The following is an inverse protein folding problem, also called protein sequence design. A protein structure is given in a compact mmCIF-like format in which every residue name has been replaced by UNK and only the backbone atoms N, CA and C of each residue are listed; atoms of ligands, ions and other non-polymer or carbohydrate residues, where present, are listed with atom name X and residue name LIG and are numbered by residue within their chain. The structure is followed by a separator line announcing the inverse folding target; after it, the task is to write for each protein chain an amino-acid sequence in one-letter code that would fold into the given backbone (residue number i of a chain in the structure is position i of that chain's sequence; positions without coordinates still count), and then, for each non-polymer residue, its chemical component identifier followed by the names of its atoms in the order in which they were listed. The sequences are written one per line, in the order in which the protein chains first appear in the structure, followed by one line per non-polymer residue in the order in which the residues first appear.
data_IF_172253978644
#
_entry.id   IF_172253978644
#
_cell.length_a   1.000
_cell.length_b   1.000
_cell.length_c   1.000
_cell.angle_alpha   90.00
_cell.angle_beta   90.00
_cell.angle_gamma   90.00
#
_symmetry.space_group_name_H-M   'P 1'
#
loop_
_entity.id
_entity.type
_entity.pdbx_description
1 polymer ?
#
# COMPACT_ATOMS: atom_id res chain seq x y z
N UNK A 1 -15.55 -24.05 17.27
CA UNK A 1 -14.70 -23.20 17.42
C UNK A 1 -15.32 -22.38 16.57
N UNK A 2 -15.10 -20.74 16.93
CA UNK A 2 -15.23 -19.70 16.38
C UNK A 2 -14.59 -19.88 15.76
N UNK A 3 -14.76 -18.58 14.27
CA UNK A 3 -14.14 -18.69 12.72
C UNK A 3 -13.09 -17.44 13.32
N UNK A 4 -11.69 -17.50 12.97
CA UNK A 4 -10.94 -16.65 13.61
C UNK A 4 -11.34 -15.04 12.97
N UNK A 5 -10.94 -14.12 13.22
CA UNK A 5 -10.84 -12.80 12.96
C UNK A 5 -10.72 -12.39 11.28
N UNK A 6 -9.19 -12.89 11.56
CA UNK A 6 -8.44 -12.50 10.56
C UNK A 6 -8.29 -14.10 10.02
N UNK A 7 -8.47 -14.91 8.86
CA UNK A 7 -8.07 -16.50 8.35
C UNK A 7 -6.77 -15.96 7.42
N UNK A 8 -6.44 -15.32 6.62
CA UNK A 8 -5.00 -14.64 6.13
C UNK A 8 -5.00 -13.23 5.49
N UNK A 9 -4.03 -13.17 4.73
CA UNK A 9 -3.34 -11.63 4.75
C UNK A 9 -4.33 -11.01 3.83
N UNK A 10 -5.45 -11.94 2.94
CA UNK A 10 -6.51 -10.99 2.51
C UNK A 10 -7.36 -10.59 3.13
N UNK A 11 -7.94 -10.92 4.33
CA UNK A 11 -8.56 -10.48 5.31
C UNK A 11 -8.45 -9.41 5.70
N UNK A 12 -6.42 -9.03 5.95
CA UNK A 12 -6.58 -7.37 5.85
C UNK A 12 -6.54 -6.49 5.04
N UNK A 13 -6.84 -6.40 3.52
CA UNK A 13 -7.23 -5.92 3.02
C UNK A 13 -8.81 -5.41 2.64
N UNK A 14 -9.80 -6.24 3.00
CA UNK A 14 -11.31 -6.04 3.36
C UNK A 14 -11.33 -5.15 4.93
N UNK A 15 -10.63 -5.59 5.56
CA UNK A 15 -10.01 -4.20 6.48
C UNK A 15 -9.91 -2.80 5.95
N UNK A 16 -8.95 -2.57 5.30
CA UNK A 16 -8.07 -1.72 4.46
C UNK A 16 -9.62 -1.02 3.98
N UNK A 17 -10.49 -1.94 3.51
CA UNK A 17 -11.31 -1.47 2.07
C UNK A 17 -12.74 -0.26 3.20
N UNK A 18 -12.67 -1.21 4.66
CA UNK A 18 -14.02 -0.57 5.22
C UNK A 18 -13.40 0.87 5.90
N UNK A 19 -12.22 1.50 6.08
CA UNK A 19 -11.58 2.65 5.94
C UNK A 19 -12.09 3.89 5.11
N UNK A 20 -11.48 3.21 3.57
CA UNK A 20 -11.95 3.93 2.33
C UNK A 20 -13.48 4.17 2.23
N UNK A 21 -14.46 3.50 2.49
CA UNK A 21 -15.72 3.04 2.35
C UNK A 21 -16.03 4.33 3.64
N UNK A 22 -15.98 4.72 4.38
CA UNK A 22 -16.20 5.10 6.04
C UNK A 22 -16.00 6.74 5.60
N UNK A 23 -14.31 6.66 4.99
CA UNK A 23 -14.28 8.22 4.47
C UNK A 23 -15.20 8.71 3.15
N UNK A 24 -14.91 7.97 2.15
CA UNK A 24 -16.39 7.83 0.69
C UNK A 24 -17.54 8.54 1.78
N UNK A 25 -18.13 8.07 2.63
CA UNK A 25 -19.20 8.43 3.03
C UNK A 25 -18.86 9.91 3.60
N UNK A 26 -18.09 10.28 3.96
CA UNK A 26 -17.91 12.06 4.47
C UNK A 26 -18.30 12.73 3.87
N UNK A 27 -19.18 14.11 3.80
CA UNK A 27 -19.11 15.24 3.34
C UNK A 27 -18.13 15.67 2.61
N UNK A 28 -17.27 15.70 3.78
CA UNK A 28 -15.60 16.44 3.41
C UNK A 28 -14.50 15.53 2.74
N UNK A 29 -15.19 14.27 2.51
CA UNK A 29 -14.17 13.17 2.10
C UNK A 29 -13.34 13.49 0.90
N UNK A 30 -11.73 13.54 1.73
CA UNK A 30 -10.40 13.59 0.47
C UNK A 30 -10.17 12.89 -0.50
N UNK A 31 -10.97 11.48 -0.46
CA UNK A 31 -11.21 10.57 -2.19
C UNK A 31 -12.32 10.19 -2.02
N UNK A 32 -12.99 9.56 -2.98
CA UNK A 32 -14.30 8.62 -3.02
C UNK A 32 -13.82 7.22 -3.47
N UNK A 33 -14.17 5.97 -3.02
CA UNK A 33 -14.21 5.17 -3.20
C UNK A 33 -15.78 3.93 -3.55
N UNK A 34 -15.94 4.30 -4.56
CA UNK A 34 -17.45 3.90 -4.35
C UNK A 34 -17.36 2.63 -4.43
N UNK A 35 -16.29 1.99 -4.43
CA UNK A 35 -16.64 0.33 -4.51
C UNK A 35 -16.01 -0.39 -3.24
N UNK A 36 -15.85 0.31 -2.24
CA UNK A 36 -14.44 0.08 -1.13
C UNK A 36 -15.80 -0.69 -0.17
N UNK A 37 -17.14 -0.11 0.19
CA UNK A 37 -18.24 -0.91 0.66
C UNK A 37 -18.60 -2.38 0.82
N UNK A 38 -18.93 -2.40 -0.75
CA UNK A 38 -19.06 -3.98 -1.90
C UNK A 38 -17.88 -4.77 -1.40
N UNK A 39 -16.45 -4.36 -1.71
CA UNK A 39 -15.21 -5.22 -1.56
C UNK A 39 -14.91 -5.14 0.01
N UNK A 40 -15.50 -4.60 1.17
CA UNK A 40 -15.26 -5.17 2.29
C UNK A 40 -16.08 -6.01 2.47
N UNK A 41 -17.26 -6.03 2.61
CA UNK A 41 -18.25 -6.48 2.80
C UNK A 41 -18.87 -6.77 4.17
N UNK A 42 -19.37 -7.52 4.33
CA UNK A 42 -19.50 -7.80 6.33
C UNK A 42 -18.40 -8.31 6.81
N UNK A 43 -17.72 -9.35 6.30
CA UNK A 43 -16.40 -9.44 6.81
C UNK A 43 -15.50 -8.71 7.39
N UNK A 44 -15.07 -7.86 6.14
CA UNK A 44 -14.56 -6.63 6.77
C UNK A 44 -14.95 -5.74 7.52
N UNK A 45 -16.11 -5.46 7.95
CA UNK A 45 -16.75 -4.72 8.81
C UNK A 45 -16.58 -5.30 10.15
N UNK A 46 -16.79 -6.95 10.07
CA UNK A 46 -16.54 -7.36 11.31
C UNK A 46 -15.27 -7.62 12.21
N UNK A 47 -14.23 -7.22 11.14
CA UNK A 47 -12.90 -6.90 11.40
C UNK A 47 -12.50 -5.49 12.10
N UNK A 48 -13.20 -4.15 10.90
CA UNK A 48 -12.90 -3.03 11.40
C UNK A 48 -13.34 -3.00 13.16
N UNK A 49 -14.43 -3.84 13.06
CA UNK A 49 -15.32 -3.50 14.45
C UNK A 49 -14.67 -4.25 15.79
N UNK A 50 -13.58 -5.07 15.51
CA UNK A 50 -13.13 -5.89 16.46
C UNK A 50 -11.81 -5.29 16.89
N UNK A 51 -11.23 -4.69 15.66
CA UNK A 51 -9.76 -4.13 15.83
C UNK A 51 -9.70 -3.34 16.66
N UNK A 52 -8.68 -3.43 17.89
CA UNK A 52 -8.48 -2.72 19.00
C UNK A 52 -7.56 -1.03 18.20
N UNK A 53 -8.50 0.00 18.57
CA UNK A 53 -8.28 1.28 18.32
C UNK A 53 -8.31 1.63 16.98
N UNK A 54 -9.59 0.54 16.34
CA UNK A 54 -10.10 0.72 14.68
C UNK A 54 -10.12 2.51 14.25
N UNK A 55 -10.87 3.69 14.92
CA UNK A 55 -11.31 4.46 14.77
C UNK A 55 -9.84 5.25 14.79
N UNK A 56 -9.34 5.12 15.57
CA UNK A 56 -8.00 6.41 16.20
C UNK A 56 -6.94 6.00 15.05
N UNK A 57 -7.20 4.83 14.59
CA UNK A 57 -5.65 4.52 13.30
C UNK A 57 -6.29 4.64 12.09
N UNK A 58 -7.74 4.82 11.93
CA UNK A 58 -8.15 5.13 10.57
C UNK A 58 -7.98 6.23 9.71
N UNK A 59 -7.01 7.09 10.55
CA UNK A 59 -6.17 8.25 9.58
C UNK A 59 -5.19 8.11 9.27
N UNK A 60 -4.64 6.82 9.65
CA UNK A 60 -3.33 6.34 8.65
C UNK A 60 -3.55 6.01 7.43
N UNK A 61 -4.26 5.43 7.75
CA UNK A 61 -4.97 4.35 6.41
C UNK A 61 -5.30 5.60 5.29
N UNK A 62 -6.32 6.63 5.51
CA UNK A 62 -6.86 7.75 5.25
C UNK A 62 -5.70 8.44 4.12
N UNK A 63 -4.50 8.97 5.03
CA UNK A 63 -3.31 9.27 4.82
C UNK A 63 -2.38 8.59 3.85
N UNK A 64 -2.18 7.27 4.25
CA UNK A 64 -1.61 6.58 3.75
C UNK A 64 -2.47 6.19 1.78
N UNK A 65 -3.78 6.24 1.45
CA UNK A 65 -4.58 5.81 0.47
C UNK A 65 -4.50 7.72 -0.34
N UNK A 66 -4.68 8.85 0.31
CA UNK A 66 -4.25 9.93 -0.59
C UNK A 66 -2.53 10.11 -0.91
N UNK A 67 -1.64 9.75 0.09
CA UNK A 67 -0.40 10.10 -0.64
C UNK A 67 -0.01 8.96 -1.68
N UNK A 68 -0.90 7.80 -1.66
CA UNK A 68 -0.19 6.98 -2.89
C UNK A 68 -0.99 7.63 -4.20
N UNK A 69 -2.44 7.83 -4.00
CA UNK A 69 -2.91 8.70 -4.99
C UNK A 69 -1.99 10.32 -5.55
N UNK A 70 -1.67 11.23 -4.71
CA UNK A 70 -0.85 11.78 -5.16
C UNK A 70 0.60 11.40 -5.95
N UNK A 71 1.22 10.48 -5.53
CA UNK A 71 2.57 10.09 -6.19
C UNK A 71 2.02 9.07 -7.35
N UNK A 72 1.08 8.57 -7.23
CA UNK A 72 0.83 8.02 -8.92
C UNK A 72 0.37 9.34 -9.71
N UNK A 73 -0.32 9.74 -9.35
CA UNK A 73 -1.24 11.39 -9.88
C UNK A 73 0.62 11.39 -10.76
N UNK A 74 1.34 12.39 -9.78
CA UNK A 74 2.93 12.78 -10.04
C UNK A 74 3.09 12.05 -11.18
N UNK A 75 3.35 10.56 -10.89
CA UNK A 75 3.97 10.01 -11.72
C UNK A 75 3.80 9.97 -13.49
N UNK A 76 2.07 9.97 -13.45
CA UNK A 76 1.56 9.70 -14.36
C UNK A 76 1.58 11.40 -15.64
N UNK A 77 1.38 12.12 -14.91
CA UNK A 77 1.72 13.44 -15.10
C UNK A 77 3.32 13.67 -15.91
N UNK A 78 4.06 13.19 -15.10
CA UNK A 78 5.44 12.91 -15.53
C UNK A 78 5.82 11.87 -16.72
N UNK A 79 5.27 11.43 -17.39
CA UNK A 79 5.39 10.61 -18.46
C UNK A 79 4.98 9.25 -17.97
N UNK A 80 4.72 8.90 -17.05
CA UNK A 80 4.56 7.01 -16.56
C UNK A 80 3.38 6.50 -17.80
N UNK A 81 3.99 5.67 -18.58
CA UNK A 81 3.27 5.30 -19.17
C UNK A 81 2.36 3.82 -19.05
N UNK A 82 2.86 2.99 -17.64
CA UNK A 82 2.41 1.78 -17.44
C UNK A 82 2.40 2.46 -15.59
N UNK A 83 1.38 1.52 -14.51
CA UNK A 83 1.46 1.85 -13.23
C UNK A 83 1.48 0.23 -13.00
N UNK A 84 2.38 -0.32 -12.33
CA UNK A 84 2.60 -2.23 -12.08
C UNK A 84 2.14 -2.05 -10.00
N UNK A 85 1.01 -2.53 -10.16
CA UNK A 85 0.58 -2.34 -8.65
C UNK A 85 0.57 -3.82 -8.33
N UNK A 86 1.87 -4.07 -7.34
CA UNK A 86 2.25 -5.45 -7.26
C UNK A 86 1.52 -5.39 -5.56
N UNK A 87 0.90 -7.10 -4.97
CA UNK A 87 -0.36 -7.31 -3.68
C UNK A 87 -1.28 -6.48 -3.79
N UNK A 88 -1.93 -5.84 -5.36
CA UNK A 88 -2.98 -4.79 -5.29
C UNK A 88 -4.16 -5.12 -4.23
N UNK A 89 -4.09 -6.42 -3.71
CA UNK A 89 -5.62 -6.04 -2.57
C UNK A 89 -6.99 -5.90 -3.49
N UNK A 90 -7.52 -4.83 -2.81
CA UNK A 90 -8.77 -4.82 -2.99
C UNK A 90 -8.50 -2.91 -3.17
N UNK A 91 -7.30 -2.71 -4.06
CA UNK A 91 -7.32 -1.61 -4.52
C UNK A 91 -7.89 -1.42 -5.83
N UNK A 92 -8.79 0.00 -6.06
CA UNK A 92 -9.73 0.65 -7.00
C UNK A 92 -9.58 1.61 -7.79
N UNK A 93 -7.92 2.26 -7.39
CA UNK A 93 -7.90 3.22 -7.93
C UNK A 93 -7.69 3.37 -9.85
N UNK A 94 -7.85 2.22 -10.57
CA UNK A 94 -8.08 1.89 -12.06
C UNK A 94 -9.65 2.69 -12.26
N UNK A 95 -10.34 2.66 -10.97
CA UNK A 95 -11.72 2.68 -11.37
C UNK A 95 -12.35 4.12 -11.22
N UNK A 96 -11.85 4.54 -9.85
CA UNK A 96 -11.64 5.51 -8.88
C UNK A 96 -10.85 7.05 -9.50
N UNK A 97 -9.75 6.45 -9.98
CA UNK A 97 -8.75 7.54 -10.18
C UNK A 97 -9.44 8.47 -11.38
N UNK A 98 -8.89 9.76 -11.47
CA UNK A 98 -9.27 10.33 -13.34
C UNK A 98 -7.71 9.96 -13.71
N UNK A 99 -7.84 9.28 -14.76
CA UNK A 99 -6.56 8.54 -15.40
C UNK A 99 -6.78 8.69 -16.96
N UNK A 100 -5.58 8.54 -17.38
CA UNK A 100 -5.81 8.41 -19.20
C UNK A 100 -6.04 7.25 -19.22
N UNK A 101 -7.18 7.10 -20.65
CA UNK A 101 -7.56 6.29 -21.44
C UNK A 101 -6.38 5.44 -21.85
N UNK A 102 -5.61 5.84 -22.30
CA UNK A 102 -3.90 5.30 -22.65
C UNK A 102 -2.96 4.66 -21.77
N UNK A 103 -3.26 5.08 -20.41
CA UNK A 103 -2.39 4.24 -18.99
C UNK A 103 -2.72 3.04 -19.07
N UNK A 104 -1.26 2.08 -18.74
CA UNK A 104 -1.53 0.72 -18.84
C UNK A 104 -1.56 0.65 -16.93
N UNK A 105 -2.12 -0.18 -16.71
CA UNK A 105 -2.17 -0.74 -15.68
C UNK A 105 -2.57 -2.09 -15.54
N UNK A 106 -1.09 -2.40 -14.14
CA UNK A 106 -1.49 -4.43 -13.93
C UNK A 106 -1.47 -4.30 -12.97
N UNK A 107 -2.35 -4.93 -12.66
CA UNK A 107 -2.29 -5.75 -11.35
C UNK A 107 -1.52 -6.60 -10.82
N UNK A 108 -1.12 -7.10 -9.95
CA UNK A 108 -0.49 -8.31 -9.84
C UNK A 108 -0.58 -8.96 -8.28
N UNK A 109 -1.51 -9.82 -8.14
CA UNK A 109 -1.47 -10.50 -6.89
C UNK A 109 -1.94 -11.91 -7.16
N UNK A 110 -2.00 -12.77 -5.81
CA UNK A 110 -2.82 -14.00 -5.55
C UNK A 110 -4.16 -14.33 -6.37
N UNK A 111 -4.16 -15.49 -7.26
CA UNK A 111 -5.38 -15.85 -7.60
C UNK A 111 -6.74 -15.50 -6.87
N UNK A 112 -6.84 -16.52 -5.49
CA UNK A 112 -8.23 -16.05 -4.47
C UNK A 112 -8.43 -14.52 -4.33
N UNK A 113 -7.39 -13.51 -4.57
CA UNK A 113 -8.12 -12.21 -4.15
C UNK A 113 -8.18 -11.65 -5.38
N UNK A 114 -7.95 -11.81 -6.34
CA UNK A 114 -8.53 -11.63 -7.33
C UNK A 114 -9.67 -11.92 -8.08
N UNK A 115 -9.56 -12.93 -7.71
CA UNK A 115 -11.34 -13.33 -7.73
C UNK A 115 -12.41 -12.96 -7.23
N UNK A 116 -11.98 -12.78 -5.98
CA UNK A 116 -12.80 -11.85 -5.22
C UNK A 116 -13.25 -10.71 -5.64
N UNK A 117 -11.92 -10.13 -5.56
CA UNK A 117 -12.19 -8.30 -6.60
C UNK A 117 -12.80 -8.58 -7.95
N UNK A 118 -12.82 -9.45 -8.93
CA UNK A 118 -12.96 -9.81 -9.76
C UNK A 118 -14.94 -9.71 -9.85
N UNK A 119 -15.56 -10.88 -8.94
CA UNK A 119 -16.76 -11.40 -8.55
C UNK A 119 -17.38 -9.98 -7.92
N UNK A 120 -16.91 -8.74 -7.36
CA UNK A 120 -17.32 -8.06 -6.62
C UNK A 120 -17.57 -6.62 -8.06
N UNK A 121 -16.69 -6.35 -8.37
CA UNK A 121 -16.50 -5.33 -9.31
C UNK A 121 -17.50 -5.49 -10.72
N UNK A 122 -17.45 -6.70 -11.28
CA UNK A 122 -18.46 -7.10 -12.15
C UNK A 122 -18.09 -6.29 -13.43
N UNK A 123 -18.89 -5.95 -14.18
CA UNK A 123 -18.74 -4.77 -15.24
C UNK A 123 -18.62 -4.05 -15.26
N UNK A 124 -18.28 -2.98 -14.07
CA UNK A 124 -17.62 -1.82 -13.54
C UNK A 124 -16.56 -1.58 -14.67
N UNK A 125 -16.50 -0.42 -15.60
CA UNK A 125 -15.52 -0.36 -16.57
C UNK A 125 -14.08 0.53 -15.52
N UNK A 126 -12.89 0.09 -16.05
CA UNK A 126 -11.74 0.68 -15.20
C UNK A 126 -11.38 2.23 -15.97
N UNK A 127 -11.14 3.33 -15.68
CA UNK A 127 -10.44 4.29 -16.36
C UNK A 127 -9.46 4.41 -17.51
N UNK A 128 -9.00 2.77 -17.36
CA UNK A 128 -7.42 2.85 -18.13
C UNK A 128 -7.45 1.50 -18.58
N UNK A 129 -6.34 1.33 -19.02
CA UNK A 129 -5.87 0.27 -20.22
C UNK A 129 -5.66 -1.05 -18.84
N UNK A 130 -6.64 -1.53 -18.13
CA UNK A 130 -6.49 -2.56 -16.75
C UNK A 130 -6.19 -4.18 -17.19
N UNK A 131 -4.96 -4.68 -16.65
CA UNK A 131 -4.45 -5.94 -17.23
C UNK A 131 -4.19 -6.56 -15.56
N UNK A 132 -4.87 -7.73 -15.46
CA UNK A 132 -4.50 -8.51 -14.27
C UNK A 132 -4.21 -10.25 -14.38
N UNK A 133 -2.82 -10.16 -12.87
CA UNK A 133 -1.69 -11.15 -13.39
C UNK A 133 -1.97 -11.90 -12.32
N UNK A 134 -2.54 -12.95 -12.39
CA UNK A 134 -2.76 -14.18 -11.42
C UNK A 134 -1.12 -14.38 -10.92
N UNK A 135 -0.45 -14.12 -10.00
CA UNK A 135 1.02 -14.51 -9.67
C UNK A 135 1.06 -14.53 -8.40
N UNK A 136 1.81 -15.51 -7.48
CA UNK A 136 2.78 -15.03 -6.22
C UNK A 136 3.70 -14.72 -6.32
N UNK A 137 3.76 -13.69 -5.43
CA UNK A 137 5.50 -12.62 -5.68
C UNK A 137 6.57 -13.69 -5.25
N UNK A 138 6.46 -14.47 -4.12
CA UNK A 138 7.33 -15.33 -3.93
C UNK A 138 7.67 -15.98 -4.74
N UNK A 139 7.63 -16.72 -5.67
CA UNK A 139 8.00 -17.27 -7.26
C UNK A 139 8.83 -16.24 -7.96
N UNK A 140 10.46 -16.50 -7.32
CA UNK A 140 10.99 -15.47 -7.73
C UNK A 140 11.62 -15.31 -9.26
N UNK A 141 11.30 -16.89 -10.21
CA UNK A 141 11.04 -16.72 -11.70
C UNK A 141 10.15 -16.43 -12.00
N UNK A 142 9.03 -16.69 -11.84
CA UNK A 142 7.81 -15.52 -12.54
C UNK A 142 7.93 -14.64 -12.43
N UNK A 143 7.92 -13.92 -11.11
CA UNK A 143 8.36 -12.40 -10.78
C UNK A 143 9.43 -11.66 -11.68
N UNK A 144 10.29 -12.26 -11.80
CA UNK A 144 11.39 -11.83 -13.03
C UNK A 144 10.86 -11.78 -14.27
N UNK A 145 10.30 -12.72 -14.51
CA UNK A 145 9.76 -13.57 -15.92
C UNK A 145 8.77 -12.31 -16.38
N UNK A 146 7.69 -11.49 -15.53
CA UNK A 146 6.85 -10.88 -15.44
C UNK A 146 7.51 -9.36 -15.42
N UNK A 147 8.35 -8.91 -15.14
CA UNK A 147 8.74 -7.74 -14.68
C UNK A 147 10.19 -7.64 -16.05
N UNK A 148 10.88 -8.97 -16.43
CA UNK A 148 10.92 -8.86 -18.02
C UNK A 148 10.35 -8.48 -19.39
N UNK A 149 8.78 -9.05 -19.11
CA UNK A 149 7.88 -8.43 -20.07
C UNK A 149 6.99 -7.30 -20.09
N UNK A 150 6.90 -6.87 -19.10
CA UNK A 150 6.74 -5.64 -18.30
C UNK A 150 8.24 -4.50 -19.44
N UNK A 151 8.95 -4.72 -18.67
CA UNK A 151 10.30 -3.62 -19.13
C UNK A 151 10.73 -3.90 -20.84
N UNK A 152 10.29 -4.82 -21.56
CA UNK A 152 10.31 -5.10 -22.40
C UNK A 152 9.14 -4.05 -23.72
N UNK A 153 8.21 -3.94 -22.93
CA UNK A 153 7.13 -3.34 -23.63
C UNK A 153 6.73 -1.75 -22.91
N UNK A 154 7.03 -1.41 -21.80
CA UNK A 154 6.87 -0.29 -20.94
C UNK A 154 7.78 0.70 -21.59
N UNK A 155 7.81 2.22 -21.42
CA UNK A 155 9.29 2.92 -21.33
C UNK A 155 9.13 3.97 -19.96
N UNK A 156 8.19 3.98 -19.45
CA UNK A 156 8.54 4.69 -18.19
C UNK A 156 7.71 4.09 -16.69
N UNK A 157 8.25 3.08 -16.46
CA UNK A 157 6.67 2.30 -15.40
C UNK A 157 7.16 2.96 -13.67
N UNK A 158 6.04 3.23 -13.01
CA UNK A 158 5.65 3.27 -11.21
C UNK A 158 5.52 2.35 -11.17
N UNK A 159 6.46 1.47 -10.20
CA UNK A 159 5.83 0.33 -9.57
C UNK A 159 4.86 0.60 -7.75
N UNK A 160 3.86 0.06 -7.66
CA UNK A 160 3.03 0.32 -6.45
C UNK A 160 3.35 -0.85 -5.43
N UNK A 161 3.84 -0.53 -4.24
CA UNK A 161 3.51 -1.96 -3.44
C UNK A 161 2.95 -1.32 -1.74
N UNK A 162 1.46 -1.18 -1.86
CA UNK A 162 0.56 -0.19 -0.62
C UNK A 162 0.40 -1.85 0.53
N UNK A 163 1.21 -1.46 1.66
CA UNK A 163 0.90 -2.65 2.37
C UNK A 163 1.38 -4.11 2.26
N UNK A 164 2.50 -4.20 1.97
CA UNK A 164 3.07 -5.11 1.18
C UNK A 164 3.76 -5.57 2.29
N UNK A 165 5.05 -4.65 2.18
CA UNK A 165 6.42 -4.73 2.59
C UNK A 165 6.56 -5.13 4.10
N UNK A 166 5.20 -5.27 4.55
CA UNK A 166 5.51 -5.11 6.38
C UNK A 166 5.57 -6.63 6.55
N UNK A 167 5.43 -7.47 5.52
CA UNK A 167 5.04 -8.87 5.69
C UNK A 167 6.29 -9.89 5.42
N UNK A 168 7.21 -8.91 4.46
CA UNK A 168 8.32 -9.74 4.12
C UNK A 168 9.08 -9.49 4.63
N UNK A 169 10.38 -10.21 4.92
CA UNK A 169 12.09 -10.31 5.55
C UNK A 169 12.66 -9.01 4.78
N UNK A 170 13.45 -8.69 5.44
CA UNK A 170 14.68 -7.66 5.04
C UNK A 170 15.35 -7.87 3.90
N UNK A 171 15.66 -9.12 3.64
CA UNK A 171 16.28 -9.79 2.24
C UNK A 171 15.52 -9.98 1.29
N UNK A 172 14.27 -10.06 1.62
CA UNK A 172 13.38 -10.20 0.57
C UNK A 172 12.43 -9.28 0.42
N UNK A 173 12.73 -8.16 0.81
CA UNK A 173 12.04 -7.17 0.44
C UNK A 173 13.15 -5.78 -0.21
N UNK A 174 14.79 -6.76 0.02
CA UNK A 174 16.03 -6.34 -1.04
C UNK A 174 15.85 -7.17 -2.41
N UNK A 175 15.27 -8.23 -2.27
CA UNK A 175 15.78 -9.04 -3.45
C UNK A 175 14.37 -8.58 -4.54
N UNK A 176 13.21 -8.22 -4.28
CA UNK A 176 12.23 -7.56 -4.80
C UNK A 176 12.79 -6.77 -5.41
N UNK A 177 13.31 -5.28 -4.64
CA UNK A 177 13.73 -4.44 -4.57
C UNK A 177 14.95 -4.21 -6.04
N UNK A 178 16.01 -5.61 -5.84
CA UNK A 178 16.85 -5.57 -7.00
C UNK A 178 16.38 -5.93 -8.57
N UNK A 179 15.39 -7.11 -8.14
CA UNK A 179 14.72 -7.99 -9.27
C UNK A 179 13.87 -6.35 -10.09
N UNK A 180 13.32 -5.36 -9.21
CA UNK A 180 12.33 -4.21 -10.02
C UNK A 180 14.13 -3.55 -10.86
N UNK A 181 15.26 -2.71 -9.95
CA UNK A 181 15.76 -2.46 -10.37
C UNK A 181 16.77 -2.50 -11.54
N UNK A 182 16.78 -4.20 -11.47
CA UNK A 182 16.90 -4.51 -13.23
C UNK A 182 16.53 -4.35 -14.25
N UNK A 183 15.35 -3.73 -13.56
CA UNK A 183 14.45 -3.25 -15.73
C UNK A 183 15.17 -1.80 -15.60
N UNK A 184 15.46 -1.22 -16.51
CA UNK A 184 15.48 -0.18 -16.87
C UNK A 184 14.62 1.06 -17.13
N UNK A 185 13.45 0.61 -17.03
CA UNK A 185 12.36 1.10 -17.71
C UNK A 185 11.38 1.40 -16.80
N UNK A 186 11.51 0.65 -15.21
CA UNK A 186 11.20 0.88 -13.57
C UNK A 186 11.99 2.12 -13.24
N UNK A 187 11.16 3.51 -12.98
CA UNK A 187 12.02 4.79 -13.34
C UNK A 187 11.60 5.09 -11.43
N UNK A 188 10.58 4.23 -10.96
CA UNK A 188 10.26 4.56 -9.35
C UNK A 188 9.09 3.83 -9.06
N UNK A 189 9.82 3.65 -7.69
CA UNK A 189 8.54 2.56 -6.47
C UNK A 189 8.27 2.96 -5.82
N UNK A 190 6.83 3.30 -5.71
CA UNK A 190 6.35 3.55 -4.38
C UNK A 190 5.69 2.48 -3.08
N UNK A 191 5.75 2.98 -1.81
CA UNK A 191 6.27 1.94 -0.90
C UNK A 191 5.70 2.88 0.46
N UNK A 192 4.66 2.51 1.37
CA UNK A 192 4.38 2.57 2.81
C UNK A 192 5.71 2.30 3.46
N UNK A 193 5.99 2.56 4.32
CA UNK A 193 7.12 2.60 5.48
C UNK A 193 6.82 2.41 6.93
N UNK A 194 7.06 1.65 7.94
CA UNK A 194 7.18 2.16 9.40
C UNK A 194 8.27 2.18 10.11
N UNK A 195 8.46 2.86 11.14
CA UNK A 195 9.40 2.40 12.42
C UNK A 195 9.58 1.59 12.93
N UNK A 196 11.00 0.68 13.56
CA UNK A 196 10.14 -0.15 14.51
C UNK A 196 10.05 0.31 15.61
N UNK A 197 9.76 1.00 16.35
CA UNK A 197 9.34 1.64 17.12
C UNK A 197 7.52 1.75 16.88
N UNK A 198 7.16 2.18 15.96
CA UNK A 198 5.61 2.06 15.17
C UNK A 198 5.20 0.64 15.47
N UNK A 199 6.14 -0.16 14.59
CA UNK A 199 6.00 -1.83 14.66
C UNK A 199 5.68 -1.99 15.50
N UNK A 200 6.30 -2.30 16.54
CA UNK A 200 6.67 -2.82 18.23
C UNK A 200 5.29 -2.53 18.71
N UNK A 201 4.87 -0.94 18.95
CA UNK A 201 3.34 -1.14 19.32
C UNK A 201 2.49 -1.30 18.70
N UNK A 202 2.26 -1.74 17.55
CA UNK A 202 1.42 -2.44 16.29
C UNK A 202 1.06 -4.20 16.90
N UNK A 203 2.57 -4.42 16.88
CA UNK A 203 2.70 -5.86 17.00
C UNK A 203 2.09 -6.30 18.76
N UNK A 204 2.42 -5.14 19.97
CA UNK A 204 1.85 -4.77 21.11
C UNK A 204 0.44 -5.72 21.19
N UNK A 205 -0.56 -4.64 20.38
CA UNK A 205 -1.80 -5.16 20.60
C UNK A 205 -2.44 -5.89 19.44
N UNK A 206 -2.02 -6.07 18.49
CA UNK A 206 -2.30 -6.99 17.31
C UNK A 206 -1.33 -8.02 16.64
N UNK A 207 -0.32 -8.50 17.29
CA UNK A 207 0.86 -9.71 17.16
C UNK A 207 0.23 -10.58 17.17
N UNK A 208 -0.17 -11.06 18.30
CA UNK A 208 -0.60 -12.80 18.12
C UNK A 208 -1.80 -13.35 17.13
N UNK A 209 -2.79 -11.76 17.06
CA UNK A 209 -4.06 -12.38 16.05
C UNK A 209 -3.63 -12.31 14.33
N UNK A 210 -2.70 -11.28 14.04
CA UNK A 210 -1.37 -11.27 13.17
C UNK A 210 -0.85 -12.35 12.73
N UNK A 211 -0.30 -12.90 14.12
CA UNK A 211 0.27 -14.26 13.61
C UNK A 211 -0.56 -15.81 13.45
N UNK A 212 -1.52 -15.59 14.41
CA UNK A 212 -2.38 -16.55 13.85
C UNK A 212 -3.14 -16.90 12.46
N UNK A 213 -3.17 -15.71 12.27
CA UNK A 213 -4.04 -15.36 10.53
C UNK A 213 -2.46 -15.67 9.74
N UNK A 214 -1.31 -16.47 10.03
CA UNK A 214 0.16 -16.23 9.03
C UNK A 214 0.35 -15.21 8.23
N UNK A 215 0.01 -14.17 8.91
CA UNK A 215 0.44 -12.75 8.27
C UNK A 215 1.34 -11.31 9.39
N UNK A 216 2.54 -12.41 9.77
CA UNK A 216 2.64 -11.47 11.04
C UNK A 216 3.33 -9.90 10.44
N UNK A 217 3.75 -9.07 11.01
CA UNK A 217 4.63 -7.73 10.49
C UNK A 217 6.18 -8.30 11.33
N UNK A 218 6.86 -7.88 9.98
CA UNK A 218 8.58 -8.32 10.24
C UNK A 218 9.22 -6.80 9.66
N UNK A 219 9.04 -6.36 8.86
CA UNK A 219 9.82 -5.36 7.90
C UNK A 219 9.36 -3.70 8.81
N UNK A 220 10.51 -3.22 9.85
CA UNK A 220 10.93 -2.17 10.10
C UNK A 220 11.56 -1.85 10.09
N UNK A 221 12.85 -1.18 8.78
CA UNK A 221 14.04 -0.97 9.10
C UNK A 221 14.35 0.19 9.67
N UNK A 222 15.35 0.01 10.89
CA UNK A 222 15.90 0.80 11.62
C UNK A 222 16.49 2.40 10.60
N UNK A 223 17.21 2.08 9.65
CA UNK A 223 17.58 2.38 8.88
C UNK A 223 16.47 3.84 8.18
N UNK A 224 15.04 3.49 7.98
CA UNK A 224 14.02 3.97 7.38
C UNK A 224 14.56 4.15 6.13
N UNK A 225 13.81 4.95 5.15
CA UNK A 225 13.71 4.71 3.80
C UNK A 225 15.34 5.01 3.00
N UNK A 226 16.57 5.14 3.95
CA UNK A 226 17.95 4.72 3.15
C UNK A 226 18.30 2.91 3.00
N UNK A 227 17.37 2.41 3.97
CA UNK A 227 17.28 1.08 3.87
C UNK A 227 17.21 0.21 2.22
N UNK A 228 16.60 1.43 1.43
CA UNK A 228 16.30 1.10 -0.11
C UNK A 228 17.78 1.36 -0.74
N UNK A 229 18.62 2.13 -0.60
CA UNK A 229 19.93 2.36 -1.05
C UNK A 229 20.84 0.68 -1.65
N UNK A 230 20.85 0.06 -0.72
CA UNK A 230 21.71 -1.54 -1.12
C UNK A 230 20.69 -2.20 -1.64
N UNK A 231 19.40 -1.53 -2.08
CA UNK A 231 18.29 -2.65 -3.28
C UNK A 231 18.36 -1.89 -4.64
N UNK A 232 19.23 -0.88 -4.97
CA UNK A 232 19.38 -0.21 -6.18
C UNK A 232 17.98 0.89 -6.13
N UNK A 233 17.74 1.12 -4.76
CA UNK A 233 16.66 2.62 -4.74
C UNK A 233 16.44 3.87 -4.18
N UNK A 234 17.14 4.68 -4.48
CA UNK A 234 17.44 6.27 -3.76
C UNK A 234 15.42 7.09 -3.09
N UNK A 235 15.61 7.29 -2.21
CA UNK A 235 14.06 7.90 -1.52
C UNK A 235 14.54 9.48 -2.02
N UNK A 236 13.30 9.48 -2.80
CA UNK A 236 13.46 10.55 -3.61
C UNK A 236 12.31 11.94 -2.65
N UNK A 237 11.09 11.30 -2.65
CA UNK A 237 10.13 12.20 -1.33
C UNK A 237 9.70 11.16 -0.63
N UNK A 238 9.59 11.65 0.59
CA UNK A 238 9.24 11.00 1.94
C UNK A 238 8.03 11.68 2.43
N UNK A 239 7.18 11.47 2.36
CA UNK A 239 6.06 12.04 3.16
C UNK A 239 5.43 11.44 4.22
N UNK A 240 5.38 11.78 5.69
CA UNK A 240 4.91 11.47 6.62
C UNK A 240 3.07 10.69 6.53
N UNK A 241 2.91 10.05 7.21
CA UNK A 241 1.36 9.87 7.79
C UNK A 241 0.88 10.63 8.25
N UNK A 242 1.36 11.37 9.71
CA UNK A 242 1.11 11.94 10.42
C UNK A 242 0.95 13.16 9.90
N UNK A 243 1.46 14.15 9.57
CA UNK A 243 1.28 15.64 8.90
C UNK A 243 0.47 15.07 7.94
N UNK A 244 0.33 14.67 6.94
CA UNK A 244 -0.58 13.92 6.20
C UNK A 244 -1.78 14.64 6.87
N UNK A 245 -2.00 13.84 7.44
CA UNK A 245 -3.78 13.08 8.13
C UNK A 245 -3.83 14.66 8.58
N UNK A 246 -2.97 15.20 9.36
CA UNK A 246 -2.95 16.47 10.25
C UNK A 246 -3.77 17.91 8.71
N UNK A 247 -3.08 17.76 7.61
CA UNK A 247 -3.47 18.73 6.95
C UNK A 247 -4.76 18.45 6.15
N UNK A 248 -4.91 17.47 5.90
CA UNK A 248 -6.22 16.61 5.47
C UNK A 248 -7.00 16.60 6.82
N UNK A 249 -7.21 17.03 8.13
CA UNK A 249 -8.34 17.69 9.81
C UNK A 249 -8.65 15.95 9.72
N UNK A 250 -7.52 15.13 9.35
CA UNK A 250 -8.30 13.38 9.69
C UNK A 250 -7.51 13.04 10.89
N UNK A 251 -6.53 13.98 11.80
CA UNK A 251 -5.89 13.57 12.89
C UNK A 251 -6.75 13.78 14.22
N UNK A 252 -6.96 12.85 14.83
CA UNK A 252 -7.41 12.51 16.20
C UNK A 252 -6.90 13.81 17.19
N UNK A 253 -7.86 15.03 18.23
CA UNK A 253 -7.33 16.32 18.37
C UNK A 253 -6.26 15.66 18.80
N UNK A 254 -5.71 15.05 19.86
CA UNK A 254 -4.87 13.80 21.02
C UNK A 254 -3.56 14.31 20.53
N UNK A 255 -3.51 13.73 18.87
CA UNK A 255 -2.42 13.76 18.15
C UNK A 255 -2.08 15.05 17.65
N UNK A 256 -2.48 15.97 17.52
CA UNK A 256 -2.82 17.52 16.41
C UNK A 256 -1.17 17.51 17.30
N UNK A 257 -1.30 17.82 18.47
CA UNK A 257 0.78 18.75 19.28
C UNK A 257 2.08 17.82 18.44
N UNK A 258 1.60 16.32 18.04
CA UNK A 258 2.52 15.71 17.52
C UNK A 258 2.90 16.09 16.52
N UNK A 259 1.92 16.24 15.23
CA UNK A 259 1.99 16.61 14.29
C UNK A 259 2.87 17.79 14.04
N UNK A 260 3.10 18.91 14.78
CA UNK A 260 3.81 20.58 15.02
C UNK A 260 5.27 19.76 15.29
N UNK A 261 5.55 19.18 15.67
CA UNK A 261 6.97 18.60 16.11
C UNK A 261 7.96 18.33 14.64
N UNK A 262 8.97 18.63 14.37
CA UNK A 262 10.10 18.41 13.32
C UNK A 262 10.12 17.18 13.11
N UNK A 263 10.00 16.59 11.78
CA UNK A 263 10.41 15.02 11.42
C UNK A 263 11.76 15.23 11.34
N UNK A 264 12.33 13.36 12.00
CA UNK A 264 13.79 13.52 11.57
C UNK A 264 14.12 13.15 10.31
N UNK A 265 15.19 13.38 9.66
CA UNK A 265 15.56 13.33 8.78
C UNK A 265 16.57 11.96 8.96
N UNK A 266 16.77 11.28 9.63
CA UNK A 266 17.55 10.13 9.91
C UNK A 266 16.77 9.18 10.49
N UNK A 267 17.69 7.99 10.72
CA UNK A 267 17.09 6.76 11.59
C UNK A 267 15.79 7.13 12.82
N UNK A 268 14.77 6.26 12.32
CA UNK A 268 13.49 6.65 12.93
C UNK A 268 13.70 5.97 14.38
N UNK A 269 14.34 4.95 14.91
CA UNK A 269 14.55 3.88 15.34
C UNK A 269 13.29 3.23 16.39
N UNK A 270 13.31 4.11 17.62
CA UNK A 270 12.05 3.57 18.58
C UNK A 270 11.00 4.94 18.78
N UNK A 271 11.09 5.79 18.18
CA UNK A 271 9.83 6.54 17.70
C UNK A 271 9.02 5.93 16.86
N UNK A 272 7.80 6.19 17.04
CA UNK A 272 6.67 5.72 16.49
C UNK A 272 6.56 6.70 15.02
N UNK A 273 6.99 6.40 13.83
CA UNK A 273 6.64 7.18 12.43
C UNK A 273 6.41 6.19 11.37
N UNK A 274 5.22 6.94 10.44
CA UNK A 274 5.11 6.16 9.11
C UNK A 274 5.01 7.10 7.84
N UNK A 275 5.71 6.38 6.80
CA UNK A 275 5.45 7.32 5.72
C UNK A 275 5.21 6.53 4.39
N UNK A 276 4.41 7.72 3.39
CA UNK A 276 4.98 7.19 1.90
C UNK A 276 6.05 7.39 1.30
N UNK A 277 7.12 6.44 0.86
CA UNK A 277 8.01 7.01 0.47
C UNK A 277 7.99 6.80 -1.41
N UNK A 278 8.31 8.01 -2.29
CA UNK A 278 8.83 7.93 -3.74
C UNK A 278 10.28 7.24 -3.44
N UNK A 279 10.74 6.57 -4.12
CA UNK A 279 11.68 5.49 -4.25
C UNK A 279 12.36 6.26 -6.62
N UNK A 280 13.48 6.18 -6.57
CA UNK A 280 14.12 6.69 -7.56
C UNK A 280 14.96 5.63 -7.97
N UNK A 281 15.00 4.89 -9.30
CA UNK A 281 16.07 3.84 -9.67
C UNK A 281 17.11 4.90 -9.66
N UNK A 282 18.43 3.99 -8.68
CA UNK A 282 19.66 3.87 -9.22
C UNK A 282 20.53 4.18 -10.70
#
# INVERSE_FOLDING_TARGET
MADPLIRDISDTARWVAVYRARETERRDAVFRDPFARALAGERGERIADAMPFADQASWSFIARTVLFDRFIQHAVASGADLVLNLATGLDTRPYRMDLPKTLRWIEVDLPEILDYKESILGAAPPACALERVRLDLANHDARRGLFDRIGRSASNVVVVCEGLLGYLMPDEVCALGRDLAAQPTFRHWIVDLVSPGLMKMMMEHMGDMMKEAGAPLVFAPAEGPPFFERCGWTPEDVRSLLKTAFRLKRLPLKMRLFALFPESNGPQGARPWSAVCLLRRQ
#
